data_IF_593382410891
#
_entry.id   IF_593382410891
#
_cell.length_a   1.000
_cell.length_b   1.000
_cell.length_c   1.000
_cell.angle_alpha   90.00
_cell.angle_beta   90.00
_cell.angle_gamma   90.00
#
_symmetry.space_group_name_H-M   'P 1'
#
loop_
_entity.id
_entity.type
_entity.pdbx_description
1 polymer ?
#
# COMPACT_ATOMS: atom_id res chain seq x y z
N UNK A 1 18.18 1.80 -13.36
CA UNK A 1 18.44 1.54 -12.24
C UNK A 1 18.70 2.15 -10.97
N UNK A 2 18.30 2.08 -9.91
CA UNK A 2 18.92 3.14 -8.70
C UNK A 2 19.32 1.63 -7.22
N UNK A 3 19.37 2.46 -6.54
CA UNK A 3 19.12 1.73 -5.32
C UNK A 3 18.21 1.50 -4.77
N UNK A 4 17.73 2.53 -4.57
CA UNK A 4 15.92 2.23 -4.16
C UNK A 4 14.72 3.35 -5.01
N UNK A 5 13.82 3.07 -5.52
CA UNK A 5 13.01 3.91 -5.89
C UNK A 5 11.86 4.67 -4.99
N UNK A 6 11.18 5.51 -5.39
CA UNK A 6 10.15 5.92 -5.21
C UNK A 6 8.83 5.59 -6.11
N UNK A 7 7.59 5.33 -5.75
CA UNK A 7 6.53 5.63 -6.59
C UNK A 7 5.39 6.10 -5.85
N UNK A 8 4.38 6.47 -6.58
CA UNK A 8 3.25 7.09 -6.27
C UNK A 8 2.13 6.02 -6.67
N UNK A 9 1.01 6.09 -5.77
CA UNK A 9 -0.23 4.83 -6.01
C UNK A 9 -1.43 5.56 -6.29
N UNK A 10 -2.79 5.84 -6.69
CA UNK A 10 -3.86 5.98 -6.80
C UNK A 10 -4.08 4.70 -6.48
N UNK A 11 -4.20 3.26 -7.15
CA UNK A 11 -4.80 2.27 -7.43
C UNK A 11 -4.19 1.69 -8.06
N UNK A 12 -3.29 0.69 -7.67
CA UNK A 12 -2.22 -0.40 -7.85
C UNK A 12 -0.80 -0.18 -8.81
N UNK A 13 -0.63 1.36 -8.66
CA UNK A 13 0.32 2.02 -9.81
C UNK A 13 1.85 2.04 -8.82
N UNK A 14 2.10 1.31 -7.32
CA UNK A 14 3.14 1.11 -6.58
C UNK A 14 3.11 -0.60 -6.63
N UNK A 15 2.27 -1.38 -6.16
CA UNK A 15 2.02 -2.36 -5.73
C UNK A 15 1.82 -3.91 -7.10
N UNK A 16 1.16 -2.95 -8.22
CA UNK A 16 1.15 -3.78 -9.49
C UNK A 16 2.96 -4.26 -10.19
N UNK A 17 3.17 -2.71 -10.56
CA UNK A 17 4.61 -2.91 -10.82
C UNK A 17 5.69 -3.47 -10.38
N UNK A 18 5.75 -3.21 -9.23
CA UNK A 18 6.41 -4.38 -8.26
C UNK A 18 6.20 -5.75 -8.17
N UNK A 19 4.93 -6.29 -8.30
CA UNK A 19 4.65 -7.27 -8.21
C UNK A 19 5.38 -8.23 -9.67
N UNK A 20 4.70 -7.19 -10.49
CA UNK A 20 5.00 -7.78 -11.75
C UNK A 20 6.74 -7.90 -12.33
N UNK A 21 7.28 -6.87 -11.60
CA UNK A 21 9.06 -7.13 -11.40
C UNK A 21 9.81 -8.06 -10.30
N UNK A 22 9.07 -8.61 -9.86
CA UNK A 22 9.74 -9.07 -8.55
C UNK A 22 10.33 -8.50 -7.26
N UNK A 23 10.23 -7.17 -7.13
CA UNK A 23 10.64 -6.07 -6.38
C UNK A 23 9.56 -6.23 -5.17
N UNK A 24 9.75 -5.55 -4.21
CA UNK A 24 9.17 -5.11 -2.80
C UNK A 24 8.61 -3.53 -3.29
N UNK A 25 7.09 -3.65 -3.57
CA UNK A 25 6.45 -2.06 -3.11
C UNK A 25 5.54 -1.85 -2.10
N UNK A 26 5.94 -0.98 -1.47
CA UNK A 26 4.86 -0.52 0.03
C UNK A 26 4.29 0.74 -0.38
N UNK A 27 2.52 0.51 -0.87
CA UNK A 27 1.82 1.25 -0.71
C UNK A 27 1.03 1.99 1.12
N UNK A 28 1.93 3.39 1.14
CA UNK A 28 1.20 3.29 3.12
C UNK A 28 -0.06 3.74 3.29
N UNK A 29 -0.39 3.91 4.30
CA UNK A 29 -1.89 4.69 4.94
C UNK A 29 -1.70 6.16 3.68
N UNK A 30 -2.82 6.43 3.31
CA UNK A 30 -2.92 7.54 2.98
C UNK A 30 -2.69 8.55 4.01
N UNK A 31 -1.84 9.74 3.43
CA UNK A 31 -1.53 11.16 4.49
C UNK A 31 -0.27 10.14 5.53
N UNK A 32 0.10 9.03 5.17
CA UNK A 32 1.44 8.44 6.12
C UNK A 32 3.06 9.15 5.92
N UNK A 33 2.80 9.69 3.95
CA UNK A 33 3.73 10.48 3.82
C UNK A 33 3.16 11.32 2.55
N UNK A 34 3.95 12.50 3.18
CA UNK A 34 3.42 13.74 2.04
C UNK A 34 3.13 13.80 0.71
N UNK A 35 2.36 14.35 0.10
CA UNK A 35 2.28 14.21 -1.06
C UNK A 35 2.37 15.64 -1.81
N UNK A 36 3.23 16.42 -1.25
CA UNK A 36 3.33 18.20 -1.43
C UNK A 36 4.31 17.92 -2.47
N UNK A 37 4.41 18.33 -3.81
CA UNK A 37 4.94 18.92 -5.02
C UNK A 37 4.95 17.14 -6.11
N UNK A 38 3.88 16.68 -5.61
CA UNK A 38 3.64 15.61 -6.45
C UNK A 38 2.57 15.80 -7.49
N UNK A 39 2.41 15.74 -8.57
CA UNK A 39 1.21 15.70 -9.51
C UNK A 39 0.39 14.84 -9.03
N UNK A 40 -0.86 15.37 -8.87
CA UNK A 40 -1.73 14.22 -8.41
C UNK A 40 -2.77 13.37 -9.36
N UNK A 41 -3.91 12.71 -8.89
CA UNK A 41 -4.54 12.19 -9.54
C UNK A 41 -6.04 12.40 -8.68
N UNK A 42 -5.85 11.63 -7.01
CA UNK A 42 -7.26 11.84 -6.46
C UNK A 42 -6.14 11.85 -5.04
N UNK A 43 -6.64 13.51 -4.19
CA UNK A 43 -6.61 13.51 -2.85
C UNK A 43 -6.75 12.46 -1.66
N UNK A 44 -7.90 11.70 -2.20
CA UNK A 44 -8.80 10.71 -1.03
C UNK A 44 -7.65 9.11 -1.25
N UNK A 45 -6.74 8.71 -2.15
CA UNK A 45 -6.32 8.38 -2.57
C UNK A 45 -4.81 7.70 -2.88
N UNK A 46 -4.54 8.84 -3.43
CA UNK A 46 -2.69 9.13 -3.74
C UNK A 46 -1.66 9.08 -2.63
N UNK A 47 -0.99 8.36 -2.73
CA UNK A 47 0.08 8.29 -1.93
C UNK A 47 1.26 8.22 -2.66
N UNK A 48 2.87 8.73 -1.51
CA UNK A 48 4.24 8.19 -2.35
C UNK A 48 4.76 7.33 -1.33
N UNK A 49 5.26 5.81 -2.23
CA UNK A 49 5.45 4.86 -1.27
C UNK A 49 6.81 4.53 -2.25
N UNK A 50 7.90 3.44 -1.29
CA UNK A 50 9.14 2.79 -1.62
C UNK A 50 8.42 1.67 -2.48
N UNK A 51 9.98 1.74 -3.35
CA UNK A 51 9.84 0.21 -4.61
C UNK A 51 11.23 0.20 -4.44
N UNK A 52 11.31 -1.25 -3.97
CA UNK A 52 13.00 -1.52 -3.32
C UNK A 52 12.79 -3.15 -3.63
N UNK A 53 14.39 -3.62 -3.88
CA UNK A 53 14.62 -5.09 -3.96
C UNK A 53 14.00 -5.99 -2.76
N UNK A 54 14.32 -5.42 -1.41
CA UNK A 54 13.88 -6.38 -0.44
C UNK A 54 12.91 -5.39 0.90
N UNK A 55 12.56 -6.25 1.56
CA UNK A 55 11.63 -5.23 2.86
C UNK A 55 12.60 -4.74 3.90
N UNK A 56 13.74 -4.58 3.69
CA UNK A 56 14.80 -3.89 4.66
C UNK A 56 14.96 -2.55 4.09
N UNK A 57 15.21 -2.26 2.68
CA UNK A 57 15.47 -0.79 1.97
C UNK A 57 14.16 -0.78 2.05
N UNK A 58 12.79 -1.38 1.66
CA UNK A 58 11.66 -0.51 1.63
C UNK A 58 11.21 0.23 3.04
N UNK A 59 11.53 -0.11 3.93
CA UNK A 59 11.13 0.28 5.70
C UNK A 59 12.17 1.14 5.57
N UNK A 60 13.58 0.89 5.65
CA UNK A 60 14.51 2.52 5.29
C UNK A 60 13.74 3.50 4.85
N UNK A 61 13.64 3.49 3.78
CA UNK A 61 12.87 4.30 2.95
C UNK A 61 12.22 4.40 3.54
N UNK A 62 10.74 4.12 3.84
CA UNK A 62 9.62 4.44 4.61
C UNK A 62 9.82 5.69 5.77
N UNK A 63 10.48 4.74 6.54
CA UNK A 63 11.05 5.56 7.88
C UNK A 63 11.89 6.81 8.00
N UNK A 64 12.18 7.12 6.61
CA UNK A 64 12.94 8.37 6.16
C UNK A 64 11.60 9.84 5.58
N UNK A 65 10.50 8.77 4.89
CA UNK A 65 9.71 9.62 4.39
C UNK A 65 8.49 9.58 5.23
N UNK A 66 7.98 9.35 6.21
CA UNK A 66 6.74 9.12 6.59
C UNK A 66 7.03 10.60 7.84
N UNK A 67 5.99 11.66 7.71
CA UNK A 67 6.10 12.28 8.26
C UNK A 67 4.76 13.40 8.21
N UNK A 68 4.42 14.70 9.54
CA UNK A 68 3.75 15.36 9.53
C UNK A 68 4.45 16.52 7.99
N UNK A 69 3.44 16.76 7.12
CA UNK A 69 3.91 18.03 6.52
C UNK A 69 2.86 19.25 6.67
N UNK A 70 3.43 20.70 6.61
CA UNK A 70 2.78 21.87 6.60
C UNK A 70 1.92 21.77 5.17
N UNK A 71 2.26 21.40 4.12
CA UNK A 71 1.99 21.77 2.64
C UNK A 71 1.27 20.69 2.49
N UNK A 72 1.27 19.69 2.97
CA UNK A 72 -0.30 18.44 2.68
C UNK A 72 -0.65 18.34 4.56
N UNK A 73 -0.83 19.48 4.76
CA UNK A 73 -1.84 19.18 6.11
C UNK A 73 -2.95 18.26 6.60
N UNK A 74 -3.63 18.43 5.56
CA UNK A 74 -5.12 18.15 5.22
C UNK A 74 -4.81 16.51 5.87
N UNK A 75 -3.73 15.58 5.04
CA UNK A 75 -3.84 14.19 4.89
C UNK A 75 -2.90 13.50 6.11
N UNK A 76 -1.35 14.69 6.37
CA UNK A 76 -0.60 14.25 6.90
C UNK A 76 -0.77 14.26 8.58
N UNK A 77 -1.66 15.29 9.23
CA UNK A 77 -1.98 15.63 10.16
C UNK A 77 -2.61 14.31 11.41
N UNK A 78 -3.53 13.88 10.46
CA UNK A 78 -4.21 12.58 11.64
C UNK A 78 -2.91 11.47 11.41
N UNK A 79 -2.88 11.43 10.03
CA UNK A 79 -1.85 9.87 9.81
C UNK A 79 -0.15 9.89 10.43
N UNK A 80 -0.03 10.97 10.57
CA UNK A 80 1.63 11.04 11.49
C UNK A 80 1.46 10.84 13.10
N UNK A 81 0.32 11.24 13.67
CA UNK A 81 -0.01 10.25 14.64
C UNK A 81 0.21 9.20 15.30
N UNK A 82 0.26 8.42 14.35
CA UNK A 82 0.32 6.70 14.06
C UNK A 82 1.62 6.43 13.54
N UNK A 83 2.78 7.50 13.44
CA UNK A 83 3.68 6.73 12.92
C UNK A 83 4.54 6.33 14.36
N UNK A 84 4.81 5.29 14.66
CA UNK A 84 5.62 4.16 15.61
C UNK A 84 6.52 5.00 16.53
N UNK A 85 6.72 4.95 17.38
CA UNK A 85 7.87 6.11 18.34
C UNK A 85 9.01 5.24 18.06
N UNK A 86 10.02 5.44 17.35
CA UNK A 86 11.41 4.25 16.81
C UNK A 86 11.32 4.06 15.23
N UNK A 87 10.52 4.47 14.72
CA UNK A 87 10.01 4.20 13.27
C UNK A 87 9.85 2.36 12.92
N UNK A 88 9.69 2.03 11.92
CA UNK A 88 9.18 1.16 11.52
C UNK A 88 9.89 -0.08 11.48
N UNK A 89 11.27 0.56 11.11
CA UNK A 89 12.42 -0.43 11.20
C UNK A 89 12.37 -1.42 12.51
N UNK A 90 11.91 -0.92 13.85
CA UNK A 90 11.82 -1.82 14.88
C UNK A 90 10.76 -2.47 14.57
N UNK A 91 10.00 -3.21 13.53
CA UNK A 91 9.36 -4.23 13.09
C UNK A 91 10.07 -5.02 11.67
N UNK A 92 11.28 -4.96 11.58
CA UNK A 92 12.22 -6.04 11.03
C UNK A 92 12.81 -7.21 11.61
N UNK A 93 11.37 -8.07 12.22
CA UNK A 93 11.53 -9.30 12.94
C UNK A 93 11.84 -10.58 12.11
N UNK A 94 12.83 -11.48 12.29
CA UNK A 94 13.00 -12.27 11.32
C UNK A 94 12.21 -13.75 11.57
N UNK A 95 11.47 -13.63 13.03
CA UNK A 95 10.38 -14.19 13.52
C UNK A 95 9.34 -13.47 13.30
N UNK A 96 9.13 -12.23 13.09
CA UNK A 96 7.20 -11.57 12.90
C UNK A 96 5.93 -12.24 12.85
N UNK A 97 6.40 -13.37 12.03
CA UNK A 97 5.43 -14.02 11.42
C UNK A 97 4.93 -15.63 12.45
N UNK A 98 5.77 -15.52 13.63
CA UNK A 98 5.56 -16.12 15.14
C UNK A 98 4.00 -15.63 15.39
N UNK A 99 2.64 -16.91 15.65
CA UNK A 99 1.05 -16.30 16.68
C UNK A 99 0.94 -15.37 15.32
N UNK A 100 1.35 -14.99 14.32
CA UNK A 100 0.44 -14.44 13.25
C UNK A 100 -0.75 -14.84 12.32
N UNK A 101 -2.34 -14.50 12.80
CA UNK A 101 -3.25 -14.86 11.88
C UNK A 101 -3.31 -13.87 10.34
N UNK A 102 -3.16 -14.94 9.71
CA UNK A 102 -3.60 -14.90 8.31
C UNK A 102 -4.69 -15.09 7.85
N UNK A 103 -5.24 -14.72 7.29
CA UNK A 103 -6.71 -14.82 6.34
C UNK A 103 -6.31 -14.93 5.01
N UNK A 104 -6.70 -16.15 3.93
CA UNK A 104 -6.99 -16.56 2.80
C UNK A 104 -8.26 -16.52 2.22
N UNK A 105 -8.27 -15.35 1.69
CA UNK A 105 -9.98 -15.30 0.67
C UNK A 105 -9.25 -15.43 -0.82
N UNK A 106 -9.86 -16.75 -1.00
CA UNK A 106 -9.86 -16.83 -2.46
C UNK A 106 -10.24 -15.79 -3.89
N UNK A 107 -11.52 -15.08 -3.22
CA UNK A 107 -11.80 -14.36 -3.96
C UNK A 107 -11.18 -13.10 -4.44
N UNK A 108 -10.10 -12.82 -3.79
CA UNK A 108 -9.02 -12.03 -3.84
C UNK A 108 -7.65 -12.18 -4.90
N UNK A 109 -7.67 -13.66 -5.21
CA UNK A 109 -6.53 -14.01 -5.95
C UNK A 109 -6.84 -13.71 -7.66
N UNK A 110 -8.53 -13.42 -7.92
CA UNK A 110 -8.77 -12.96 -9.41
C UNK A 110 -9.04 -14.50 -9.97
N UNK A 111 -8.34 -14.37 -10.92
CA UNK A 111 -8.51 -15.31 -12.40
C UNK A 111 -7.26 -16.29 -11.77
N UNK A 112 -6.43 -16.07 -11.09
CA UNK A 112 -5.25 -17.08 -10.62
C UNK A 112 -5.48 -18.42 -10.03
N UNK A 113 -5.39 -19.32 -10.06
CA UNK A 113 -5.10 -20.65 -9.09
C UNK A 113 -4.80 -20.30 -8.07
N UNK A 114 -5.35 -20.33 -7.05
CA UNK A 114 -4.43 -20.38 -5.59
C UNK A 114 -3.62 -21.44 -5.52
N UNK A 115 -3.78 -22.81 -6.05
CA UNK A 115 -2.19 -23.36 -5.68
C UNK A 115 -1.32 -22.91 -6.22
N UNK A 116 -1.02 -22.08 -7.32
CA UNK A 116 -0.03 -21.50 -7.71
C UNK A 116 0.83 -20.61 -6.31
N UNK A 117 0.20 -20.62 -5.17
CA UNK A 117 0.24 -19.78 -4.61
C UNK A 117 0.87 -20.99 -3.04
N UNK A 118 0.61 -22.06 -3.14
CA UNK A 118 0.94 -23.12 -2.22
C UNK A 118 2.14 -23.22 -1.57
N UNK A 119 3.38 -23.20 -1.95
CA UNK A 119 4.78 -22.95 -1.75
C UNK A 119 4.45 -21.56 -0.87
N UNK A 120 4.32 -20.60 -1.64
CA UNK A 120 4.51 -19.75 -0.49
C UNK A 120 3.30 -19.89 1.07
N UNK A 121 2.31 -20.44 0.78
CA UNK A 121 1.73 -20.95 2.13
C UNK A 121 2.22 -21.90 3.10
N UNK A 122 2.74 -22.57 2.83
CA UNK A 122 3.61 -23.88 3.50
C UNK A 122 5.10 -22.89 3.84
N UNK A 123 5.78 -21.88 3.53
CA UNK A 123 6.34 -20.85 4.42
C UNK A 123 6.00 -20.25 5.19
N UNK A 124 4.73 -19.83 4.74
CA UNK A 124 4.16 -19.08 6.09
C UNK A 124 4.47 -19.67 7.15
N UNK A 125 3.16 -20.94 7.01
CA UNK A 125 2.68 -22.19 8.17
C UNK A 125 4.43 -22.06 8.49
N UNK A 126 5.42 -22.83 8.07
CA UNK A 126 6.46 -23.31 8.40
C UNK A 126 7.63 -22.00 9.82
N UNK A 127 7.00 -20.58 9.19
CA UNK A 127 7.61 -19.59 9.72
C UNK A 127 6.49 -18.83 11.25
N UNK A 128 5.54 -20.22 11.38
CA UNK A 128 5.10 -19.70 12.63
C UNK A 128 3.45 -19.16 12.45
N UNK A 129 3.08 -18.53 11.15
CA UNK A 129 1.97 -18.09 11.10
C UNK A 129 0.92 -18.80 11.25
N UNK A 130 -0.41 -18.34 11.41
CA UNK A 130 -1.98 -19.65 11.10
C UNK A 130 -2.63 -18.80 10.39
N UNK A 131 -2.33 -19.82 9.38
CA UNK A 131 -3.22 -19.22 7.96
C UNK A 131 -4.61 -19.64 8.58
N UNK A 132 -5.32 -18.94 8.15
CA UNK A 132 -7.00 -18.79 8.07
C UNK A 132 -7.39 -18.78 6.68
N UNK A 133 -7.62 -20.72 6.17
CA UNK A 133 -8.23 -20.56 4.83
C UNK A 133 -9.56 -20.46 4.40
N UNK A 134 -10.09 -19.88 3.26
CA UNK A 134 -11.42 -19.53 2.89
C UNK A 134 -11.95 -18.76 4.00
N UNK A 135 -11.70 -17.45 4.19
CA UNK A 135 -12.25 -16.79 4.71
C UNK A 135 -12.99 -16.00 3.76
N UNK A 136 -14.07 -15.91 3.90
CA UNK A 136 -15.13 -14.93 3.17
C UNK A 136 -15.35 -13.69 3.96
N UNK A 137 -14.65 -12.67 3.50
CA UNK A 137 -15.15 -11.63 3.56
C UNK A 137 -16.49 -10.92 2.85
N UNK A 138 -17.66 -10.87 3.56
CA UNK A 138 -19.06 -10.61 2.78
C UNK A 138 -18.80 -9.38 1.98
N UNK A 139 -19.67 -9.35 1.39
CA UNK A 139 -20.31 -8.30 0.36
C UNK A 139 -18.88 -8.09 -0.88
N UNK A 140 -17.69 -8.82 -0.55
CA UNK A 140 -16.81 -8.87 -1.54
C UNK A 140 -16.83 -8.21 -3.19
N UNK A 141 -18.10 -8.84 -3.93
CA UNK A 141 -17.83 -8.69 -5.37
C UNK A 141 -18.85 -7.47 -5.34
N UNK A 142 -19.66 -7.02 -4.12
CA UNK A 142 -20.91 -6.03 -4.40
C UNK A 142 -19.68 -4.63 -4.19
N UNK A 143 -18.63 -4.65 -2.94
CA UNK A 143 -17.74 -3.66 -2.35
C UNK A 143 -17.17 -3.64 -3.61
N UNK A 144 -16.35 -4.63 -4.51
CA UNK A 144 -15.21 -4.25 -5.56
C UNK A 144 -16.03 -3.72 -6.73
N UNK A 145 -17.30 -4.19 -7.29
CA UNK A 145 -18.23 -3.52 -7.92
C UNK A 145 -18.29 -2.20 -7.67
N UNK A 146 -19.03 -1.55 -6.91
CA UNK A 146 -18.91 -0.31 -6.38
C UNK A 146 -17.88 0.88 -6.14
N UNK A 147 -16.52 0.24 -5.74
CA UNK A 147 -15.32 0.41 -5.42
C UNK A 147 -15.10 0.92 -6.96
N UNK A 148 -14.86 0.09 -7.91
CA UNK A 148 -14.88 0.36 -9.50
C UNK A 148 -15.42 1.81 -9.88
N UNK A 149 -16.79 1.54 -9.75
CA UNK A 149 -17.58 2.58 -10.31
C UNK A 149 -17.18 4.08 -9.45
N UNK A 150 -17.23 3.72 -8.32
CA UNK A 150 -17.13 4.82 -7.28
C UNK A 150 -15.50 5.95 -7.25
N UNK A 151 -15.08 5.09 -7.94
CA UNK A 151 -13.45 5.19 -7.88
C UNK A 151 -13.55 6.12 -9.36
N UNK A 152 -14.16 5.42 -10.36
CA UNK A 152 -13.78 5.83 -11.77
C UNK A 152 -14.78 7.71 -11.57
N UNK A 153 -15.23 7.55 -11.54
CA UNK A 153 -16.43 8.88 -10.48
C UNK A 153 -15.35 10.08 -9.69
N UNK A 154 -14.80 9.25 -8.39
CA UNK A 154 -14.09 10.31 -7.63
C UNK A 154 -12.52 10.34 -8.94
N UNK A 155 -12.11 10.03 -9.18
CA UNK A 155 -11.18 10.02 -9.84
C UNK A 155 -11.19 11.46 -11.43
N UNK A 156 -12.58 10.98 -11.79
CA UNK A 156 -12.78 12.22 -12.94
C UNK A 156 -13.43 13.77 -12.58
N UNK A 157 -14.16 13.39 -11.17
CA UNK A 157 -13.98 14.77 -10.69
C UNK A 157 -12.69 15.66 -9.98
N UNK A 158 -12.12 14.62 -9.25
CA UNK A 158 -10.87 14.83 -8.52
C UNK A 158 -9.59 15.33 -9.11
N UNK A 159 -9.05 15.24 -10.37
CA UNK A 159 -8.10 14.99 -11.17
C UNK A 159 -7.80 16.13 -11.68
N UNK A 160 -8.91 16.81 -12.18
CA UNK A 160 -9.09 18.41 -12.69
C UNK A 160 -8.68 19.41 -11.61
N UNK A 161 -9.64 19.03 -10.81
CA UNK A 161 -9.74 19.90 -9.11
C UNK A 161 -7.87 20.06 -8.45
N UNK A 162 -7.80 18.86 -8.36
CA UNK A 162 -6.09 18.80 -7.48
C UNK A 162 -5.10 19.04 -8.82
N UNK A 163 -5.35 19.11 -9.97
CA UNK A 163 -4.53 19.31 -10.95
C UNK A 163 -4.29 20.81 -11.13
N UNK A 164 -5.50 21.38 -11.05
CA UNK A 164 -5.35 23.04 -11.45
C UNK A 164 -4.84 23.39 -9.74
N UNK A 165 -5.34 22.88 -8.32
CA UNK A 165 -4.80 23.21 -7.68
C UNK A 165 -3.24 23.38 -7.60
N UNK A 166 -2.59 22.53 -7.72
CA UNK A 166 -0.89 22.34 -7.91
C UNK A 166 -0.29 22.96 -8.89
N UNK A 167 -0.98 23.24 -9.83
CA UNK A 167 -0.83 24.66 -10.63
C UNK A 167 -0.67 26.33 -11.06
N UNK A 168 -1.48 25.99 -9.84
CA UNK A 168 -2.18 27.80 -9.47
C UNK A 168 -2.98 28.22 -10.37
N UNK A 169 -3.89 27.36 -10.96
CA UNK A 169 -4.77 27.78 -12.68
C UNK A 169 -6.27 27.78 -12.08
#
# INVERSE_FOLDING_TARGET
MAAVALGTETAGSILSPSSANSVVGIKPTVGLTSRAGVIPISHRQDTVGPICRTVTDAVEVLDVIVGFDRDDFAATKKASTYIPHGGYRQFLKADGLRDKRLGISKDLFGSNDIKTYQQHFNTLRQKGAVLVDNLVIPYTDLVYNAIVVAQYIALSAEFKMDLMHILNI
#
